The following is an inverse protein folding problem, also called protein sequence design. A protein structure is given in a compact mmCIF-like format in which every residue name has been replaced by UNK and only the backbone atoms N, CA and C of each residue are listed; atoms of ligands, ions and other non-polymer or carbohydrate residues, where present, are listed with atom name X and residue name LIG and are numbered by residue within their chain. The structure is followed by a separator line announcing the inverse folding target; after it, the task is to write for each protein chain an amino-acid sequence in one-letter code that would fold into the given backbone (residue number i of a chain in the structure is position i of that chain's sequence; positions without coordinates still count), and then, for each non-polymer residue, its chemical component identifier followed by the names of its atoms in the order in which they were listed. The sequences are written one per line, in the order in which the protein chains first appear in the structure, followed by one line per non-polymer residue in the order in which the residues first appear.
data_IF_478357507803
#
_entry.id   IF_478357507803
#
_cell.length_a   1.000
_cell.length_b   1.000
_cell.length_c   1.000
_cell.angle_alpha   90.00
_cell.angle_beta   90.00
_cell.angle_gamma   90.00
#
_symmetry.space_group_name_H-M   'P 1'
#
loop_
_entity.id
_entity.type
_entity.pdbx_description
1 polymer ?
#
# COMPACT_ATOMS: atom_id res chain seq x y z
N UNK A 1 -23.77 -6.75 15.75
CA UNK A 1 -23.32 -5.77 16.74
C UNK A 1 -22.58 -4.55 16.30
N UNK A 2 -22.64 -3.09 16.60
CA UNK A 2 -21.92 -2.08 16.71
C UNK A 2 -20.90 -1.91 17.83
N UNK A 3 -19.65 -1.62 17.71
CA UNK A 3 -18.70 -2.30 19.22
C UNK A 3 -17.85 -0.71 18.37
N UNK A 4 -17.88 0.03 19.76
CA UNK A 4 -16.32 0.98 19.93
C UNK A 4 -14.92 0.59 20.32
N UNK A 5 -14.35 0.42 19.42
CA UNK A 5 -12.89 -0.30 19.66
C UNK A 5 -11.64 0.98 19.69
N UNK A 6 -10.76 1.03 20.67
CA UNK A 6 -9.16 1.91 20.93
C UNK A 6 -8.47 0.99 20.11
N UNK A 7 -8.12 1.02 19.21
CA UNK A 7 -6.69 0.34 18.88
C UNK A 7 -5.15 0.27 19.54
N UNK A 8 -3.95 0.16 18.69
CA UNK A 8 -2.82 0.12 19.24
C UNK A 8 -2.81 1.85 19.34
N UNK A 9 -2.89 2.51 17.95
CA UNK A 9 -2.81 3.84 17.61
C UNK A 9 -3.38 4.81 18.74
N UNK A 10 -3.94 4.20 19.66
CA UNK A 10 -5.08 5.13 20.58
C UNK A 10 -6.16 5.84 20.09
N UNK A 11 -6.51 6.00 18.47
CA UNK A 11 -7.70 5.60 17.63
C UNK A 11 -8.99 5.41 17.83
N UNK A 12 -10.33 5.25 17.97
CA UNK A 12 -11.40 5.12 18.51
C UNK A 12 -12.03 4.68 17.10
N UNK A 13 -12.42 3.47 16.65
CA UNK A 13 -13.53 3.68 15.54
C UNK A 13 -14.31 2.22 15.60
N UNK A 14 -15.26 2.46 15.05
CA UNK A 14 -16.67 1.90 14.94
C UNK A 14 -16.43 0.69 13.99
N UNK A 15 -16.83 -0.37 14.77
CA UNK A 15 -16.75 -1.42 13.91
C UNK A 15 -18.27 -2.51 14.44
N UNK A 16 -18.91 -2.95 12.72
CA UNK A 16 -20.09 -3.66 13.06
C UNK A 16 -19.41 -5.62 12.89
N UNK A 17 -19.90 -6.08 13.94
CA UNK A 17 -18.70 -7.44 14.41
C UNK A 17 -20.41 -8.11 14.21
N UNK A 18 -20.15 -9.28 13.47
CA UNK A 18 -20.99 -10.51 13.39
C UNK A 18 -20.51 -11.40 13.49
N UNK A 19 -21.45 -12.81 13.48
CA UNK A 19 -21.13 -14.06 13.77
C UNK A 19 -21.08 -14.66 15.37
N UNK A 20 -20.44 -15.44 15.71
CA UNK A 20 -20.74 -16.23 17.10
C UNK A 20 -19.82 -15.27 17.98
N UNK A 21 -20.35 -15.21 19.24
CA UNK A 21 -19.59 -14.32 20.13
C UNK A 21 -18.13 -14.75 20.09
N UNK A 22 -18.05 -15.59 20.21
CA UNK A 22 -16.12 -15.86 20.41
C UNK A 22 -15.54 -15.80 19.51
N UNK A 23 -16.33 -15.54 17.81
CA UNK A 23 -15.67 -14.94 16.79
C UNK A 23 -15.44 -13.22 17.08
N UNK A 24 -16.52 -12.59 17.89
CA UNK A 24 -16.76 -11.15 18.22
C UNK A 24 -15.85 -10.85 18.90
N UNK A 25 -15.43 -11.68 19.99
CA UNK A 25 -14.36 -11.23 21.03
C UNK A 25 -12.72 -11.06 20.79
N UNK A 26 -12.75 -12.40 19.59
CA UNK A 26 -10.91 -12.78 19.10
C UNK A 26 -11.09 -11.68 17.95
N UNK A 27 -11.95 -10.87 17.42
CA UNK A 27 -11.66 -9.70 16.59
C UNK A 27 -11.43 -8.76 17.22
N UNK A 28 -12.20 -8.58 18.36
CA UNK A 28 -11.93 -7.09 19.36
C UNK A 28 -10.83 -7.47 19.63
N UNK A 29 -9.99 -8.54 20.28
CA UNK A 29 -8.78 -8.71 21.20
C UNK A 29 -7.73 -8.77 19.76
N UNK A 30 -7.77 -8.58 18.70
CA UNK A 30 -6.99 -8.39 17.27
C UNK A 30 -7.19 -6.80 17.00
N UNK A 31 -8.22 -5.90 16.88
CA UNK A 31 -8.37 -5.01 16.77
C UNK A 31 -7.96 -3.74 17.55
N UNK A 32 -7.92 -4.50 19.12
CA UNK A 32 -6.76 -3.45 20.03
C UNK A 32 -5.45 -3.64 19.54
N UNK A 33 -4.88 -4.64 18.90
CA UNK A 33 -3.60 -4.70 18.45
C UNK A 33 -2.61 -4.04 17.10
N UNK A 34 -3.95 -3.62 16.85
CA UNK A 34 -3.67 -3.12 15.14
C UNK A 34 -4.01 -1.69 14.62
N UNK A 35 -2.98 -0.87 14.46
CA UNK A 35 -3.40 0.20 13.57
C UNK A 35 -4.89 0.24 13.10
N UNK A 36 -4.94 1.64 13.48
CA UNK A 36 -7.04 1.97 12.70
C UNK A 36 -6.73 2.01 11.21
N UNK A 37 -7.44 1.98 10.49
CA UNK A 37 -7.78 2.43 9.14
C UNK A 37 -7.74 3.75 8.23
N UNK A 38 -7.72 4.94 9.32
CA UNK A 38 -6.90 6.07 9.02
C UNK A 38 -5.73 6.00 9.16
N UNK A 39 -4.96 5.54 10.42
CA UNK A 39 -3.44 5.64 10.67
C UNK A 39 -2.82 4.88 9.19
N UNK A 40 -3.59 3.38 8.99
CA UNK A 40 -3.14 2.97 7.81
C UNK A 40 -2.87 3.78 6.64
N UNK A 41 -4.06 4.27 6.07
CA UNK A 41 -4.16 5.05 4.67
C UNK A 41 -3.46 6.31 4.39
N UNK A 42 -3.03 6.96 6.10
CA UNK A 42 -1.88 7.82 5.85
C UNK A 42 -0.44 7.22 5.91
N UNK A 43 -0.10 6.47 6.57
CA UNK A 43 0.86 5.75 6.75
C UNK A 43 1.46 5.10 4.85
N UNK A 44 0.12 4.47 4.45
CA UNK A 44 0.67 4.21 2.85
C UNK A 44 0.69 5.50 2.24
N UNK A 45 -0.24 6.34 2.34
CA UNK A 45 -0.10 7.51 1.49
C UNK A 45 1.60 7.76 1.56
N UNK A 46 2.08 7.98 2.60
CA UNK A 46 3.31 8.44 2.99
C UNK A 46 4.38 7.57 2.60
N UNK A 47 4.40 6.18 2.55
CA UNK A 47 4.92 5.43 1.49
C UNK A 47 5.32 5.90 0.01
N UNK A 48 3.83 5.91 -0.18
CA UNK A 48 3.65 6.28 -1.70
C UNK A 48 4.35 7.57 -2.37
N UNK A 49 4.17 8.65 -1.50
CA UNK A 49 4.90 9.71 -1.57
C UNK A 49 6.20 9.74 -1.45
N UNK A 50 7.07 8.95 -0.79
CA UNK A 50 8.36 8.79 -0.59
C UNK A 50 8.94 7.95 -1.85
N UNK A 51 8.16 6.99 -2.25
CA UNK A 51 8.64 6.09 -3.13
C UNK A 51 8.06 7.36 -4.49
N UNK A 52 7.09 7.77 -4.84
CA UNK A 52 7.47 8.81 -5.67
C UNK A 52 8.52 9.58 -5.86
N UNK A 53 8.52 10.00 -4.78
CA UNK A 53 9.68 10.66 -4.63
C UNK A 53 11.46 10.65 -4.86
N UNK A 54 11.43 9.42 -4.77
CA UNK A 54 12.62 8.56 -4.94
C UNK A 54 13.03 8.17 -6.51
N UNK A 55 11.46 7.85 -7.07
CA UNK A 55 11.44 7.30 -8.68
C UNK A 55 11.74 8.87 -9.46
N UNK A 56 10.75 9.87 -9.05
CA UNK A 56 11.21 10.90 -9.77
C UNK A 56 12.80 11.77 -9.46
N UNK A 57 13.82 11.61 -8.60
CA UNK A 57 14.91 12.27 -8.37
C UNK A 57 15.67 10.80 -9.32
N UNK A 58 15.15 9.96 -9.39
CA UNK A 58 16.37 8.41 -10.30
C UNK A 58 16.22 8.89 -11.35
N UNK A 59 15.10 9.73 -12.04
CA UNK A 59 15.04 10.18 -13.67
C UNK A 59 15.03 11.70 -13.93
N UNK A 60 15.26 12.19 -13.05
CA UNK A 60 15.36 13.87 -12.93
C UNK A 60 16.84 14.08 -13.69
N UNK A 61 17.34 13.27 -13.84
CA UNK A 61 18.59 13.64 -15.00
C UNK A 61 18.65 13.74 -16.27
N UNK A 62 17.56 12.60 -16.80
CA UNK A 62 16.94 12.34 -17.93
C UNK A 62 15.95 13.02 -18.98
N UNK A 63 16.89 13.58 -20.05
CA UNK A 63 16.53 14.32 -21.40
C UNK A 63 14.92 13.55 -21.67
N UNK A 64 14.10 13.65 -21.52
CA UNK A 64 13.03 12.77 -21.59
C UNK A 64 12.15 13.62 -22.75
N UNK A 65 11.75 13.11 -23.80
CA UNK A 65 10.22 13.81 -24.89
C UNK A 65 8.97 14.53 -23.68
N UNK A 66 8.51 15.09 -24.38
CA UNK A 66 7.29 15.48 -23.60
C UNK A 66 5.82 14.97 -24.37
N UNK A 67 5.39 14.48 -22.98
CA UNK A 67 4.05 14.36 -23.28
C UNK A 67 2.73 15.06 -23.42
N UNK A 68 2.13 14.39 -24.65
CA UNK A 68 1.36 15.48 -25.21
C UNK A 68 -0.77 14.67 -24.91
N UNK A 69 -0.95 15.13 -24.60
CA UNK A 69 -3.09 14.99 -24.41
C UNK A 69 -3.77 15.92 -23.21
N UNK A 70 -4.62 15.48 -22.81
CA UNK A 70 -5.29 15.84 -21.67
C UNK A 70 -4.39 15.55 -20.75
N UNK A 71 -4.60 16.70 -19.62
CA UNK A 71 -4.52 16.64 -18.15
C UNK A 71 -4.01 15.35 -17.11
N UNK A 72 -5.29 14.63 -17.67
CA UNK A 72 -5.50 12.83 -17.04
C UNK A 72 -4.37 12.12 -17.88
N UNK A 73 -4.49 12.38 -19.15
CA UNK A 73 -3.42 11.19 -19.81
C UNK A 73 -2.56 11.74 -19.36
N UNK A 74 -1.84 12.82 -19.47
CA UNK A 74 -0.86 13.17 -19.06
C UNK A 74 -0.34 12.93 -17.61
N UNK A 75 -1.00 12.89 -16.85
CA UNK A 75 -1.03 12.29 -15.57
C UNK A 75 -0.51 11.17 -15.35
N UNK A 76 -1.23 10.34 -15.91
CA UNK A 76 -1.25 8.92 -16.07
C UNK A 76 0.41 8.67 -16.44
N UNK A 77 0.55 8.78 -17.53
CA UNK A 77 1.36 8.74 -18.52
C UNK A 77 3.04 8.56 -18.16
N UNK A 78 2.84 10.37 -17.10
CA UNK A 78 4.02 10.06 -16.48
C UNK A 78 4.10 9.37 -14.94
N UNK A 79 3.39 9.13 -14.38
CA UNK A 79 3.17 8.21 -13.44
C UNK A 79 3.54 6.68 -13.65
N UNK A 80 3.24 6.31 -15.15
CA UNK A 80 3.94 5.15 -15.65
C UNK A 80 5.22 5.55 -16.12
N UNK A 81 5.39 6.18 -16.73
CA UNK A 81 6.75 6.92 -17.44
C UNK A 81 8.01 6.57 -16.07
N UNK A 82 7.91 7.32 -15.06
CA UNK A 82 8.70 7.66 -13.78
C UNK A 82 8.84 6.05 -13.03
N UNK A 83 7.67 5.51 -12.87
CA UNK A 83 7.93 4.18 -12.25
C UNK A 83 8.62 3.11 -12.75
N UNK A 84 8.12 3.26 -14.49
CA UNK A 84 9.03 2.07 -14.96
C UNK A 84 10.75 2.38 -15.32
N UNK A 85 10.94 3.57 -15.45
CA UNK A 85 12.28 4.19 -15.79
C UNK A 85 13.10 3.96 -14.60
N UNK A 86 12.43 4.70 -13.20
CA UNK A 86 13.31 4.22 -11.90
C UNK A 86 13.55 2.74 -11.44
N UNK A 87 12.84 1.70 -12.08
CA UNK A 87 12.87 0.30 -11.91
C UNK A 87 14.28 -0.01 -12.64
N UNK A 88 14.37 0.78 -14.15
CA UNK A 88 15.41 -0.19 -14.93
C UNK A 88 16.87 1.04 -14.70
N UNK A 89 16.68 1.90 -14.55
CA UNK A 89 18.25 2.69 -13.52
C UNK A 89 18.60 1.80 -11.99
N UNK A 90 17.78 1.36 -11.71
CA UNK A 90 17.88 1.08 -10.50
C UNK A 90 18.23 -0.61 -10.44
N UNK A 91 17.92 -1.45 -11.57
CA UNK A 91 18.45 -2.72 -12.12
C UNK A 91 19.38 -2.67 -12.73
N UNK A 92 19.58 -1.32 -13.49
CA UNK A 92 21.43 -1.25 -14.47
C UNK A 92 22.47 -1.11 -13.12
N UNK A 93 22.12 -0.51 -12.04
CA UNK A 93 23.01 -0.38 -10.93
C UNK A 93 23.47 -1.58 -10.31
N UNK A 94 22.15 -2.25 -10.49
CA UNK A 94 22.67 -4.17 -9.74
C UNK A 94 22.74 -4.94 -10.81
N UNK A 95 24.16 -4.87 -11.34
CA UNK A 95 24.58 -5.84 -12.34
C UNK A 95 23.40 -7.22 -12.49
N UNK A 96 23.03 -7.52 -13.46
CA UNK A 96 22.27 -8.53 -14.32
C UNK A 96 20.72 -9.23 -13.31
N UNK A 97 19.54 -9.23 -14.18
CA UNK A 97 18.28 -9.34 -13.40
C UNK A 97 18.00 -10.80 -12.96
N UNK A 98 17.86 -10.93 -11.51
CA UNK A 98 17.02 -12.44 -11.38
C UNK A 98 15.74 -11.61 -11.46
N UNK A 99 15.24 -12.51 -12.16
CA UNK A 99 13.92 -12.97 -12.81
C UNK A 99 12.94 -12.68 -11.71
N UNK A 100 12.03 -11.41 -12.20
CA UNK A 100 10.90 -10.91 -11.63
C UNK A 100 9.58 -11.93 -11.63
N UNK A 101 9.98 -12.74 -10.59
CA UNK A 101 8.93 -13.22 -9.80
C UNK A 101 8.12 -12.18 -9.48
N UNK A 102 7.09 -11.52 -9.74
CA UNK A 102 5.94 -10.91 -9.09
C UNK A 102 5.60 -11.48 -8.66
N UNK A 103 5.70 -11.06 -6.99
CA UNK A 103 5.32 -11.66 -5.82
C UNK A 103 3.99 -11.50 -5.74
N UNK A 104 3.42 -12.49 -6.07
CA UNK A 104 1.88 -11.75 -5.34
C UNK A 104 1.31 -10.76 -4.31
N UNK A 105 0.86 -10.10 -4.84
CA UNK A 105 0.40 -9.08 -3.45
C UNK A 105 -0.18 -9.92 -2.10
N UNK A 106 0.88 -9.69 -1.51
CA UNK A 106 0.55 -10.89 -0.23
C UNK A 106 -0.58 -9.71 0.41
N UNK A 107 -2.05 -10.10 -0.34
CA UNK A 107 -2.99 -10.26 0.55
C UNK A 107 -2.67 -10.78 2.16
N UNK A 108 -1.89 -9.73 2.66
CA UNK A 108 -2.24 -10.06 4.80
C UNK A 108 -3.95 -9.82 4.82
N UNK A 109 -4.48 -10.38 4.00
CA UNK A 109 -5.96 -11.16 4.81
C UNK A 109 -5.49 -11.69 6.02
N UNK A 110 -5.23 -11.67 7.01
CA UNK A 110 -5.57 -12.36 8.25
C UNK A 110 -6.90 -12.33 8.86
N UNK A 111 -7.51 -13.12 7.57
CA UNK A 111 -8.76 -13.68 7.99
C UNK A 111 -8.47 -15.16 8.84
N UNK A 112 -9.07 -15.29 9.86
CA UNK A 112 -9.05 -16.52 10.57
C UNK A 112 -9.98 -17.58 10.30
N UNK A 113 -9.19 -18.28 9.25
CA UNK A 113 -9.83 -19.50 8.10
C UNK A 113 -10.46 -20.29 9.53
N UNK A 114 -11.71 -20.50 9.45
CA UNK A 114 -12.45 -21.46 10.38
C UNK A 114 -12.19 -22.75 9.94
N UNK A 115 -11.11 -23.62 10.63
CA UNK A 115 -11.48 -24.95 10.07
C UNK A 115 -11.30 -25.23 11.29
N UNK A 116 -12.79 -25.81 11.76
CA UNK A 116 -13.12 -27.47 12.83
C UNK A 116 -13.34 -28.61 11.14
#
# INVERSE_FOLDING_TARGET
MEQRIIHACGHEQVHYLTGFDSQQERKVKWLKTTSCRDCFVAEKRAEEAAAAALSNAAISHLDLPPLTGTDRQVSWASTIRTKRLAVLINVSVAGRPQIMRLAPLALRFVQPSSRA
#
